data_IF_614069937108
#
_entry.id   IF_614069937108
#
_cell.length_a   1.000
_cell.length_b   1.000
_cell.length_c   1.000
_cell.angle_alpha   90.00
_cell.angle_beta   90.00
_cell.angle_gamma   90.00
#
_symmetry.space_group_name_H-M   'P 1'
#
loop_
_entity.id
_entity.type
_entity.pdbx_description
1 polymer ?
#
# COMPACT_ATOMS: atom_id res chain seq x y z
N UNK A 1 -8.18 -17.90 -1.65
CA UNK A 1 -9.38 -17.92 -1.88
C UNK A 1 -10.35 -17.03 -2.12
N UNK A 2 -10.02 -15.70 -1.77
CA UNK A 2 -10.36 -14.28 -2.29
C UNK A 2 -9.95 -13.31 -3.54
N UNK A 3 -9.10 -13.96 -3.91
CA UNK A 3 -8.27 -13.24 -5.49
C UNK A 3 -9.43 -13.39 -6.68
N UNK A 4 -9.92 -14.60 -6.90
CA UNK A 4 -11.00 -14.87 -7.99
C UNK A 4 -12.27 -14.40 -7.53
N UNK A 5 -12.71 -14.28 -6.58
CA UNK A 5 -14.22 -13.03 -6.22
C UNK A 5 -14.20 -11.76 -6.29
N UNK A 6 -12.49 -11.37 -6.33
CA UNK A 6 -11.77 -10.02 -6.14
C UNK A 6 -11.94 -9.70 -8.09
N UNK A 7 -11.52 -10.38 -8.80
CA UNK A 7 -11.36 -10.97 -9.93
C UNK A 7 -12.64 -10.36 -10.85
N UNK A 8 -13.42 -10.60 -10.44
CA UNK A 8 -14.73 -11.77 -10.92
C UNK A 8 -15.50 -10.62 -10.67
N UNK A 9 -15.71 -10.05 -9.44
CA UNK A 9 -16.71 -8.62 -9.04
C UNK A 9 -16.21 -7.22 -8.94
N UNK A 10 -14.89 -7.09 -8.73
CA UNK A 10 -14.21 -5.31 -8.76
C UNK A 10 -13.32 -5.62 -9.84
N UNK A 11 -13.16 -6.57 -11.04
CA UNK A 11 -12.21 -6.17 -12.11
C UNK A 11 -10.48 -6.89 -11.65
N UNK A 12 -10.12 -6.65 -12.48
CA UNK A 12 -8.47 -6.38 -12.76
C UNK A 12 -7.92 -5.51 -12.08
N UNK A 13 -8.49 -3.83 -11.96
CA UNK A 13 -8.02 -2.61 -11.77
C UNK A 13 -8.16 -2.87 -9.91
N UNK A 14 -9.28 -3.29 -9.40
CA UNK A 14 -8.76 -3.08 -7.96
C UNK A 14 -7.76 -4.50 -7.12
N UNK A 15 -7.75 -5.62 -8.03
CA UNK A 15 -7.01 -6.62 -7.49
C UNK A 15 -5.49 -6.44 -7.95
N UNK A 16 -4.99 -5.49 -8.88
CA UNK A 16 -3.58 -4.78 -8.82
C UNK A 16 -3.86 -3.58 -8.30
N UNK A 17 -4.53 -2.98 -7.90
CA UNK A 17 -4.51 -2.36 -6.76
C UNK A 17 -4.08 -2.09 -5.19
N UNK A 18 -4.93 -3.53 -4.96
CA UNK A 18 -5.19 -4.36 -3.49
C UNK A 18 -3.51 -4.80 -3.39
N UNK A 19 -2.77 -5.24 -4.77
CA UNK A 19 -1.63 -5.79 -4.55
C UNK A 19 -0.65 -4.51 -4.07
N UNK A 20 -0.95 -3.89 -5.24
CA UNK A 20 0.27 -2.59 -4.71
C UNK A 20 0.14 -2.53 -3.62
N UNK A 21 -0.79 -1.80 -3.17
CA UNK A 21 -0.61 -1.26 -1.58
C UNK A 21 -0.57 -2.53 -0.66
N UNK A 22 -1.04 -3.67 -0.73
CA UNK A 22 -0.21 -4.70 0.41
C UNK A 22 1.33 -4.79 0.10
N UNK A 23 1.73 -4.38 -1.37
CA UNK A 23 3.30 -4.82 -1.34
C UNK A 23 3.70 -3.01 -0.61
N UNK A 24 3.08 -2.18 -1.18
CA UNK A 24 3.84 -0.92 -0.42
C UNK A 24 3.29 -0.43 0.94
N UNK A 25 2.88 -1.23 1.83
CA UNK A 25 3.03 -1.36 2.92
C UNK A 25 3.44 -2.50 3.39
N UNK A 26 4.00 -3.47 3.25
CA UNK A 26 4.76 -4.66 3.63
C UNK A 26 6.23 -3.64 3.43
N UNK A 27 6.26 -3.09 2.32
CA UNK A 27 7.81 -1.81 1.92
C UNK A 27 7.87 -1.25 2.86
N UNK A 28 7.20 -0.10 3.86
CA UNK A 28 6.99 0.25 4.72
C UNK A 28 7.72 -0.02 5.90
N UNK A 29 6.63 -0.85 6.22
CA UNK A 29 6.88 -1.84 7.57
C UNK A 29 8.61 -2.58 7.37
N UNK A 30 9.01 -2.81 6.82
CA UNK A 30 10.21 -3.27 6.34
C UNK A 30 11.50 -1.96 6.71
N UNK A 31 11.04 -0.87 5.84
CA UNK A 31 12.11 -0.23 6.22
C UNK A 31 11.95 0.39 7.30
N UNK A 32 10.89 0.75 7.91
CA UNK A 32 11.10 1.24 9.73
C UNK A 32 11.59 0.01 10.25
N UNK A 33 11.43 -1.01 9.98
CA UNK A 33 12.42 -2.59 10.84
C UNK A 33 13.77 -2.34 10.65
N UNK A 34 14.13 -2.21 9.63
CA UNK A 34 15.53 -1.88 8.99
C UNK A 34 16.09 -1.01 9.37
N UNK A 35 15.63 0.50 9.84
CA UNK A 35 15.50 1.45 10.33
C UNK A 35 16.16 2.63 9.13
N UNK A 36 16.13 2.44 7.77
CA UNK A 36 16.55 2.66 6.53
C UNK A 36 15.43 2.70 6.03
N UNK A 37 15.44 3.88 4.79
CA UNK A 37 16.29 4.69 4.47
C UNK A 37 16.42 6.09 5.53
N UNK A 38 17.39 6.75 6.12
CA UNK A 38 17.86 7.87 6.53
C UNK A 38 18.42 8.99 6.03
N UNK A 39 17.82 9.53 4.73
CA UNK A 39 18.16 10.62 3.62
C UNK A 39 18.53 11.77 4.88
N UNK A 40 17.45 12.54 5.72
CA UNK A 40 17.37 13.37 6.52
C UNK A 40 16.88 13.46 7.92
N UNK A 41 17.70 13.12 8.69
CA UNK A 41 18.12 12.31 9.91
C UNK A 41 16.80 13.64 11.21
N UNK A 42 16.73 14.74 10.63
CA UNK A 42 16.19 15.39 11.59
C UNK A 42 14.65 15.82 10.75
N UNK A 43 14.06 15.28 10.26
CA UNK A 43 13.07 16.09 9.15
C UNK A 43 12.35 14.98 8.70
N UNK A 44 12.89 14.28 7.76
CA UNK A 44 12.51 12.69 7.28
C UNK A 44 13.42 11.67 6.92
N UNK A 45 13.33 10.80 7.91
CA UNK A 45 14.14 9.70 7.76
C UNK A 45 12.86 8.49 7.51
N UNK A 46 13.78 6.97 8.09
CA UNK A 46 12.85 5.78 8.24
C UNK A 46 11.28 5.97 8.01
N UNK A 47 10.75 6.59 9.57
CA UNK A 47 9.36 6.80 9.98
C UNK A 47 8.57 7.45 9.22
N UNK A 48 9.05 8.14 8.38
CA UNK A 48 8.21 9.07 7.82
C UNK A 48 8.08 8.44 6.16
N UNK A 49 8.85 7.86 5.90
CA UNK A 49 9.08 6.82 4.42
C UNK A 49 8.53 5.61 5.05
N UNK A 50 7.83 5.02 6.05
CA UNK A 50 7.10 3.98 6.35
C UNK A 50 5.74 4.62 6.03
N UNK A 51 5.27 5.82 7.09
CA UNK A 51 3.98 6.79 6.89
C UNK A 51 3.74 7.03 5.27
N UNK A 52 4.46 7.23 4.76
CA UNK A 52 4.45 7.85 3.27
C UNK A 52 4.09 6.54 2.62
N UNK A 53 4.95 5.13 2.55
CA UNK A 53 3.97 4.23 1.71
C UNK A 53 3.02 3.46 2.67
N UNK A 54 2.41 3.52 3.85
CA UNK A 54 1.15 3.23 4.29
C UNK A 54 0.33 4.02 3.54
N UNK A 55 0.39 5.66 2.84
CA UNK A 55 -0.37 6.58 3.01
C UNK A 55 -0.59 6.12 1.63
N UNK A 56 0.05 5.71 0.98
CA UNK A 56 -0.02 5.25 -0.53
C UNK A 56 -0.47 4.03 -0.83
N UNK A 57 -0.17 3.22 0.07
CA UNK A 57 -1.23 1.92 0.07
C UNK A 57 -2.80 2.07 0.79
N UNK A 58 -2.98 2.95 1.33
CA UNK A 58 -4.31 3.42 1.92
C UNK A 58 -5.35 4.04 0.73
N UNK A 59 -4.46 5.05 -0.25
CA UNK A 59 -4.82 5.45 -1.51
C UNK A 59 -5.67 4.41 -2.48
N UNK A 60 -4.26 3.19 -2.65
CA UNK A 60 -5.30 2.51 -3.60
C UNK A 60 -5.90 1.52 -3.14
N UNK A 61 -5.77 1.27 -1.90
CA UNK A 61 -7.21 0.67 -1.02
C UNK A 61 -8.42 1.13 -1.16
N UNK A 62 -8.50 2.46 -0.88
CA UNK A 62 -9.41 3.31 -1.25
C UNK A 62 -10.29 3.46 -2.43
N UNK A 63 -9.17 3.67 -3.41
CA UNK A 63 -9.51 3.77 -4.78
C UNK A 63 -10.11 2.24 -5.32
N UNK A 64 -9.71 0.93 -4.63
CA UNK A 64 -10.11 -0.05 -5.40
C UNK A 64 -11.12 -0.10 -5.00
N UNK A 65 -11.97 0.34 -3.29
CA UNK A 65 -13.30 -0.01 -3.22
C UNK A 65 -14.38 1.11 -3.83
N UNK A 66 -14.06 1.66 -4.46
CA UNK A 66 -14.81 2.31 -5.36
C UNK A 66 -14.99 1.19 -6.53
N UNK A 67 -14.53 0.38 -7.25
CA UNK A 67 -14.57 -0.33 -7.91
C UNK A 67 -15.14 -1.68 -7.12
N UNK A 68 -15.84 -1.72 -6.33
CA UNK A 68 -16.18 -3.37 -5.50
C UNK A 68 -17.73 -2.43 -5.02
N UNK A 69 -17.90 -1.09 -4.71
CA UNK A 69 -19.01 -0.23 -4.70
C UNK A 69 -20.19 -0.15 -5.60
N UNK A 70 -19.50 -0.16 -6.88
CA UNK A 70 -20.26 0.35 -8.27
C UNK A 70 -19.74 -0.75 -9.35
#
# INVERSE_FOLDING_TARGET
>A
WYTATILHNAGVTALVLLFVGGALYSIGGILYAVRWPDPWPTTFGYHEFSHACTAVAAICHYIAMWFVVF
#
